data_IF_899361212544
#
_entry.id   IF_899361212544
#
_cell.length_a   1.000
_cell.length_b   1.000
_cell.length_c   1.000
_cell.angle_alpha   90.00
_cell.angle_beta   90.00
_cell.angle_gamma   90.00
#
_symmetry.space_group_name_H-M   'P 1'
#
loop_
_entity.id
_entity.type
_entity.pdbx_description
1 polymer ?
#
# COMPACT_ATOMS: atom_id res chain seq x y z
N UNK A 1 26.74 -15.73 12.39
CA UNK A 1 25.76 -15.07 12.97
C UNK A 1 25.06 -14.04 11.77
N UNK A 2 26.33 -12.91 11.40
CA UNK A 2 25.95 -11.63 10.99
C UNK A 2 25.86 -12.29 9.61
N UNK A 3 26.62 -13.33 9.01
CA UNK A 3 26.44 -13.39 7.89
C UNK A 3 25.03 -13.68 7.40
N UNK A 4 24.87 -14.79 8.35
CA UNK A 4 23.62 -15.56 7.82
C UNK A 4 22.16 -14.30 7.95
N UNK A 5 22.32 -13.46 8.66
CA UNK A 5 21.49 -12.00 8.93
C UNK A 5 21.32 -11.60 7.38
N UNK A 6 22.43 -11.29 6.78
CA UNK A 6 22.87 -10.30 5.85
C UNK A 6 22.61 -11.49 4.86
N UNK A 7 22.61 -11.98 4.92
CA UNK A 7 22.48 -13.05 3.51
C UNK A 7 20.93 -13.09 3.22
N UNK A 8 20.46 -13.72 4.66
CA UNK A 8 18.70 -13.59 4.25
C UNK A 8 18.28 -12.16 3.98
N UNK A 9 18.70 -11.12 4.45
CA UNK A 9 18.07 -10.11 4.37
C UNK A 9 18.04 -9.61 2.76
N UNK A 10 19.58 -9.74 2.54
CA UNK A 10 19.70 -9.59 0.90
C UNK A 10 18.97 -10.49 -0.10
N UNK A 11 18.83 -11.40 0.22
CA UNK A 11 18.21 -12.36 -0.07
C UNK A 11 16.71 -11.81 -0.25
N UNK A 12 15.73 -11.85 0.82
CA UNK A 12 14.59 -11.41 0.99
C UNK A 12 14.34 -10.13 0.09
N UNK A 13 15.15 -9.05 0.52
CA UNK A 13 15.16 -7.84 -0.53
C UNK A 13 14.77 -7.84 -2.19
N UNK A 14 15.62 -9.05 -2.42
CA UNK A 14 15.77 -9.14 -3.87
C UNK A 14 14.68 -10.35 -4.73
N UNK A 15 13.56 -10.40 -3.04
CA UNK A 15 12.88 -11.63 -3.56
C UNK A 15 13.01 -12.86 -4.17
N UNK A 16 14.34 -13.09 -3.65
CA UNK A 16 15.13 -14.71 -3.89
C UNK A 16 14.72 -15.57 -2.36
N UNK A 17 13.11 -15.63 -2.47
CA UNK A 17 13.03 -16.67 -1.35
C UNK A 17 13.28 -17.90 -1.03
N UNK A 18 14.13 -18.45 -1.93
CA UNK A 18 14.41 -19.91 -1.96
C UNK A 18 15.68 -19.84 -1.45
N UNK A 19 16.58 -18.64 -1.66
CA UNK A 19 17.78 -18.63 -1.30
C UNK A 19 17.55 -17.61 0.49
N UNK A 20 16.49 -16.90 0.65
CA UNK A 20 16.42 -16.26 2.07
C UNK A 20 16.24 -17.84 2.97
N UNK A 21 15.03 -18.83 2.25
CA UNK A 21 14.54 -19.92 3.30
C UNK A 21 15.91 -20.92 3.36
N UNK A 22 17.27 -21.03 2.16
CA UNK A 22 18.27 -21.67 2.54
C UNK A 22 19.07 -20.87 3.82
N UNK A 23 19.32 -19.50 3.66
CA UNK A 23 20.10 -18.67 4.77
C UNK A 23 18.93 -19.46 6.14
N UNK A 24 17.89 -18.83 6.23
CA UNK A 24 17.01 -18.86 7.33
C UNK A 24 17.22 -20.79 8.09
N UNK A 25 16.93 -21.19 7.07
CA UNK A 25 17.45 -23.20 7.66
C UNK A 25 19.18 -23.31 8.38
N UNK A 26 19.74 -22.38 7.31
CA UNK A 26 21.18 -23.09 8.20
C UNK A 26 21.12 -21.90 9.47
N UNK A 27 20.60 -20.91 9.55
CA UNK A 27 20.54 -20.27 10.54
C UNK A 27 19.87 -21.67 12.11
N UNK A 28 18.59 -22.03 11.52
CA UNK A 28 17.95 -22.97 12.51
C UNK A 28 18.81 -24.26 12.91
N UNK A 29 19.90 -24.69 12.34
CA UNK A 29 20.71 -25.36 12.09
C UNK A 29 21.88 -25.47 13.78
N UNK A 30 22.10 -24.07 14.08
CA UNK A 30 22.59 -23.35 14.87
C UNK A 30 21.70 -22.63 16.31
N UNK A 31 20.86 -22.27 15.91
CA UNK A 31 19.62 -21.92 16.77
C UNK A 31 18.49 -22.39 16.43
N UNK A 32 18.03 -23.90 16.50
CA UNK A 32 16.85 -24.53 16.65
C UNK A 32 15.47 -24.12 17.36
N UNK A 33 16.12 -23.43 18.69
CA UNK A 33 15.02 -22.86 19.53
C UNK A 33 14.59 -21.13 19.59
N UNK A 34 15.29 -20.64 18.34
CA UNK A 34 15.38 -19.18 18.30
C UNK A 34 13.70 -18.98 17.03
N UNK A 35 12.88 -18.30 18.15
CA UNK A 35 11.45 -18.26 17.24
C UNK A 35 11.66 -16.94 15.96
N UNK A 36 12.81 -16.00 16.24
CA UNK A 36 12.53 -15.76 15.22
C UNK A 36 13.14 -16.11 13.75
N UNK A 37 13.97 -16.92 14.01
CA UNK A 37 14.51 -17.35 13.27
C UNK A 37 13.42 -18.53 12.38
N UNK A 38 12.26 -19.45 12.66
CA UNK A 38 11.35 -19.63 12.61
C UNK A 38 10.03 -18.84 11.47
N UNK A 39 9.62 -17.65 12.47
CA UNK A 39 8.92 -16.86 11.58
C UNK A 39 9.34 -16.81 10.36
N UNK A 40 10.79 -16.35 10.26
CA UNK A 40 11.48 -15.96 9.05
C UNK A 40 11.13 -16.98 7.64
N UNK A 41 11.38 -18.46 8.61
CA UNK A 41 11.29 -19.58 7.68
C UNK A 41 9.74 -19.69 7.14
N UNK A 42 8.82 -19.45 8.29
CA UNK A 42 7.31 -19.25 7.69
C UNK A 42 6.93 -18.37 6.69
N UNK A 43 7.57 -17.10 6.55
CA UNK A 43 7.84 -16.13 6.06
C UNK A 43 7.97 -16.27 4.35
N UNK A 44 9.47 -17.23 4.53
CA UNK A 44 9.73 -17.51 3.44
C UNK A 44 8.67 -18.36 2.31
N UNK A 45 8.03 -19.68 3.60
CA UNK A 45 7.46 -20.21 2.94
C UNK A 45 5.71 -19.81 2.47
N UNK A 46 5.56 -18.61 3.46
CA UNK A 46 4.03 -18.06 2.39
C UNK A 46 4.85 -17.26 0.61
N UNK A 47 5.66 -16.60 0.62
CA UNK A 47 6.33 -16.28 -0.56
C UNK A 47 6.37 -17.25 -1.43
N UNK A 48 6.77 -18.56 -1.17
CA UNK A 48 7.14 -19.36 -2.45
C UNK A 48 5.16 -20.29 -2.10
N UNK A 49 4.21 -19.38 -1.39
CA UNK A 49 3.37 -20.41 -1.92
C UNK A 49 2.97 -21.81 -0.74
N UNK A 50 4.04 -21.87 -0.01
CA UNK A 50 4.23 -23.20 0.81
C UNK A 50 3.49 -23.52 1.33
N UNK A 51 1.76 -22.85 1.30
CA UNK A 51 1.04 -22.63 3.03
C UNK A 51 1.19 -23.71 4.26
N UNK A 52 1.58 -25.56 3.87
CA UNK A 52 1.39 -25.79 5.00
C UNK A 52 2.40 -26.08 5.50
N UNK A 53 4.03 -25.81 5.16
CA UNK A 53 5.24 -25.30 5.40
C UNK A 53 5.01 -24.60 6.33
N UNK A 54 4.35 -23.21 5.91
CA UNK A 54 4.59 -22.15 7.12
C UNK A 54 4.05 -22.27 7.96
N UNK A 55 2.49 -22.93 7.83
CA UNK A 55 2.04 -23.02 9.14
C UNK A 55 2.95 -24.20 10.39
N UNK A 56 3.48 -25.17 9.80
CA UNK A 56 3.93 -25.93 10.30
C UNK A 56 5.50 -24.80 11.53
N UNK A 57 6.13 -24.08 10.12
CA UNK A 57 7.56 -23.21 10.77
C UNK A 57 6.74 -22.24 11.92
N UNK A 58 5.46 -21.78 11.39
CA UNK A 58 5.68 -20.82 12.56
C UNK A 58 4.56 -20.90 13.80
N UNK A 59 4.17 -22.49 14.00
CA UNK A 59 3.12 -23.12 15.09
C UNK A 59 5.02 -23.83 15.78
N UNK A 60 5.97 -23.78 14.99
CA UNK A 60 7.71 -23.91 15.67
C UNK A 60 7.87 -22.86 16.18
N UNK A 61 7.72 -21.45 15.62
CA UNK A 61 8.29 -20.48 16.13
C UNK A 61 7.27 -20.33 17.30
N UNK A 62 6.01 -20.22 17.74
CA UNK A 62 5.30 -20.40 18.77
C UNK A 62 5.22 -21.14 19.50
N UNK A 63 6.21 -22.91 19.40
CA UNK A 63 6.36 -23.54 20.38
C UNK A 63 7.43 -23.08 21.99
N UNK A 64 8.43 -22.13 20.78
CA UNK A 64 9.73 -21.52 21.31
C UNK A 64 8.91 -20.25 22.09
N UNK A 65 8.89 -19.08 21.51
CA UNK A 65 7.84 -17.92 22.01
C UNK A 65 6.95 -18.02 21.59
N UNK A 66 5.40 -18.22 22.75
CA UNK A 66 4.05 -18.07 22.45
C UNK A 66 3.51 -16.66 22.13
N UNK A 67 4.32 -15.55 22.45
CA UNK A 67 4.12 -14.30 22.24
C UNK A 67 4.61 -13.67 21.34
N UNK A 68 5.16 -14.10 19.98
CA UNK A 68 5.55 -13.76 19.19
C UNK A 68 4.43 -13.78 17.86
N UNK A 69 4.54 -12.30 18.21
CA UNK A 69 3.30 -11.83 16.91
C UNK A 69 3.53 -12.18 15.45
N UNK A 70 4.96 -12.26 15.02
CA UNK A 70 5.26 -12.12 14.16
C UNK A 70 5.11 -13.81 13.21
N UNK A 71 4.72 -14.74 14.16
CA UNK A 71 4.71 -15.71 13.64
C UNK A 71 2.85 -15.87 13.50
N UNK A 72 2.09 -15.29 14.32
CA UNK A 72 0.93 -14.84 14.49
C UNK A 72 0.49 -13.97 13.09
N UNK A 73 1.27 -13.29 12.80
CA UNK A 73 0.83 -12.71 11.33
C UNK A 73 1.13 -13.80 9.98
N UNK A 74 2.37 -14.93 10.05
CA UNK A 74 2.70 -15.87 9.37
C UNK A 74 1.12 -16.73 9.46
N UNK A 75 0.56 -17.18 10.24
CA UNK A 75 -0.54 -18.30 10.66
C UNK A 75 -1.62 -17.46 10.16
N UNK A 76 -2.05 -16.50 10.22
CA UNK A 76 -3.08 -15.48 9.86
C UNK A 76 -3.18 -15.19 7.70
N UNK A 77 -1.98 -15.08 7.17
CA UNK A 77 -1.70 -14.95 6.44
C UNK A 77 -1.88 -16.78 5.69
N UNK A 78 -1.18 -17.67 5.82
CA UNK A 78 -1.44 -19.22 5.74
C UNK A 78 -2.42 -19.13 5.34
N UNK A 79 -3.50 -19.31 6.31
CA UNK A 79 -4.85 -19.99 6.86
C UNK A 79 -5.85 -18.79 5.40
N UNK A 80 -5.74 -17.21 5.40
CA UNK A 80 -6.19 -16.93 4.86
C UNK A 80 -6.05 -17.31 3.02
N UNK A 81 -5.10 -17.50 2.76
CA UNK A 81 -4.63 -18.34 1.59
C UNK A 81 -5.54 -19.86 1.55
N UNK A 82 -5.55 -20.22 2.12
CA UNK A 82 -6.58 -21.61 2.44
C UNK A 82 -7.94 -21.32 3.01
N UNK A 83 -8.59 -20.02 2.51
CA UNK A 83 -9.54 -19.21 2.82
C UNK A 83 -10.37 -20.18 4.13
N UNK A 84 -9.88 -20.53 5.31
CA UNK A 84 -10.30 -20.48 6.71
C UNK A 84 -10.46 -19.52 7.23
N UNK A 85 -11.50 -18.78 7.05
CA UNK A 85 -11.53 -17.17 7.32
C UNK A 85 -11.79 -17.63 8.89
N UNK A 86 -11.88 -18.29 9.81
CA UNK A 86 -12.37 -18.92 11.40
C UNK A 86 -10.65 -18.55 11.86
N UNK A 87 -10.40 -19.18 11.30
CA UNK A 87 -8.53 -19.43 11.98
C UNK A 87 -7.42 -18.27 11.71
N UNK A 88 -8.02 -17.44 10.17
CA UNK A 88 -7.63 -16.32 10.14
C UNK A 88 -7.80 -15.49 10.83
N UNK A 89 -8.86 -15.22 11.46
CA UNK A 89 -9.78 -14.17 12.41
C UNK A 89 -8.88 -14.31 13.90
N UNK A 90 -8.85 -15.68 13.92
CA UNK A 90 -7.77 -15.65 15.43
C UNK A 90 -6.68 -15.87 15.37
N UNK A 91 -5.64 -16.18 14.70
CA UNK A 91 -4.89 -15.77 14.63
C UNK A 91 -4.30 -14.22 14.28
N UNK A 92 -5.14 -13.70 13.56
CA UNK A 92 -4.97 -12.45 13.28
C UNK A 92 -5.16 -11.05 14.41
N UNK A 93 -6.05 -11.81 15.30
CA UNK A 93 -6.79 -10.82 16.51
C UNK A 93 -5.43 -11.38 17.37
N UNK A 94 -4.79 -12.55 17.68
CA UNK A 94 -3.92 -12.79 18.54
C UNK A 94 -2.96 -12.02 17.97
N UNK A 95 -2.27 -11.70 17.07
CA UNK A 95 -0.99 -10.71 15.91
C UNK A 95 -1.52 -9.13 16.77
N UNK A 96 -2.70 -9.04 16.61
CA UNK A 96 -3.38 -7.53 16.89
C UNK A 96 -2.85 -7.01 18.50
N UNK A 97 -3.65 -7.95 19.19
CA UNK A 97 -3.74 -8.19 20.73
C UNK A 97 -1.72 -7.90 21.21
N UNK A 98 -1.24 -9.33 20.78
CA UNK A 98 0.21 -8.82 20.71
C UNK A 98 0.89 -7.35 20.79
N UNK A 99 0.77 -6.97 19.64
CA UNK A 99 1.21 -5.95 19.37
C UNK A 99 0.64 -5.00 20.31
N UNK A 100 -0.66 -4.76 20.53
CA UNK A 100 -1.60 -3.92 21.22
C UNK A 100 -0.54 -4.00 22.48
N UNK A 101 -0.71 -5.17 22.99
CA UNK A 101 0.45 -4.88 24.37
C UNK A 101 1.62 -4.48 24.48
N UNK A 102 2.37 -4.17 23.24
CA UNK A 102 3.62 -3.87 23.25
C UNK A 102 3.71 -2.52 23.09
N UNK A 103 2.35 -1.89 22.39
CA UNK A 103 3.16 -0.62 21.80
C UNK A 103 1.90 0.38 22.13
N UNK A 104 0.82 -0.09 23.21
CA UNK A 104 -0.46 0.71 23.41
C UNK A 104 -0.20 1.11 24.20
N UNK A 105 1.03 1.90 24.84
CA UNK A 105 1.45 2.69 26.10
C UNK A 105 0.57 3.74 25.98
N UNK A 106 0.90 4.16 27.10
CA UNK A 106 -0.54 6.35 27.15
C UNK A 106 0.96 6.97 26.25
N UNK A 107 0.28 8.14 25.48
CA UNK A 107 1.31 9.01 24.89
C UNK A 107 1.68 9.93 25.95
N UNK A 108 2.76 10.44 25.06
CA UNK A 108 3.62 11.74 26.42
C UNK A 108 3.21 12.46 26.26
N UNK A 109 1.76 12.79 26.21
CA UNK A 109 0.94 13.88 26.05
C UNK A 109 -0.54 14.07 25.84
N UNK A 110 -1.20 14.06 26.65
CA UNK A 110 -2.83 13.65 26.51
C UNK A 110 -3.38 14.93 25.18
N UNK A 111 -4.13 14.88 24.56
CA UNK A 111 -4.91 15.56 23.43
C UNK A 111 -5.94 15.95 23.12
N UNK A 112 -7.34 16.51 23.75
CA UNK A 112 -8.31 16.32 24.17
C UNK A 112 -9.02 16.05 22.16
N UNK A 113 -10.24 15.81 22.45
CA UNK A 113 -10.55 15.69 20.91
C UNK A 113 -10.75 16.72 19.90
N UNK A 114 -10.57 17.14 19.15
CA UNK A 114 -11.18 17.98 18.11
C UNK A 114 -12.43 17.51 17.29
N UNK A 115 -13.21 18.76 17.76
CA UNK A 115 -14.54 18.35 16.50
C UNK A 115 -14.33 19.21 15.38
N UNK A 116 -14.25 18.91 14.20
CA UNK A 116 -14.44 19.57 13.09
C UNK A 116 -15.82 19.04 12.06
N UNK A 117 -16.33 20.13 11.43
CA UNK A 117 -16.96 19.95 10.53
C UNK A 117 -17.46 19.14 9.30
N UNK A 118 -18.03 18.49 9.52
CA UNK A 118 -18.04 17.10 8.35
C UNK A 118 -17.83 17.58 6.62
N UNK A 119 -17.25 16.78 6.31
CA UNK A 119 -16.96 17.46 4.66
C UNK A 119 -17.75 17.60 4.26
N UNK A 120 -17.86 18.58 3.05
CA UNK A 120 -18.83 19.36 2.80
C UNK A 120 -18.53 20.31 0.73
N UNK A 121 -18.78 20.65 0.01
CA UNK A 121 -18.29 21.34 -0.70
C UNK A 121 -17.50 22.47 -0.37
N UNK A 122 -17.96 23.04 0.82
CA UNK A 122 -17.53 24.15 1.27
C UNK A 122 -16.05 24.21 1.82
N UNK A 123 -15.96 23.00 2.76
CA UNK A 123 -14.70 22.35 3.27
C UNK A 123 -13.70 21.33 2.73
N UNK A 124 -14.17 20.89 1.36
CA UNK A 124 -13.16 19.99 0.11
C UNK A 124 -12.10 20.25 0.67
N UNK A 125 -11.43 21.29 0.73
CA UNK A 125 -10.14 21.80 0.66
C UNK A 125 -9.18 21.51 2.14
N UNK A 126 -9.99 20.88 2.51
CA UNK A 126 -9.48 21.10 4.49
C UNK A 126 -10.25 19.44 4.36
N UNK A 127 -10.82 18.62 3.88
CA UNK A 127 -10.47 17.01 3.71
C UNK A 127 -9.69 16.21 2.95
N UNK A 128 -8.89 15.92 3.37
CA UNK A 128 -7.76 15.55 2.29
C UNK A 128 -7.40 14.15 2.11
N UNK A 129 -7.00 13.44 0.98
CA UNK A 129 -7.25 12.00 0.67
C UNK A 129 -5.51 12.28 0.20
N UNK A 130 -4.61 11.91 1.59
CA UNK A 130 -3.14 12.18 1.16
C UNK A 130 -2.54 11.09 0.57
N UNK A 131 -1.67 11.10 -0.77
CA UNK A 131 -0.94 9.90 -1.42
C UNK A 131 0.61 10.35 -1.47
N UNK A 132 1.62 9.19 -1.19
CA UNK A 132 3.12 9.52 -1.47
C UNK A 132 3.02 9.03 -3.23
N UNK A 133 3.87 9.67 -3.64
CA UNK A 133 4.13 9.35 -5.36
C UNK A 133 5.76 9.44 -5.69
N UNK A 134 6.41 8.56 -5.93
CA UNK A 134 7.47 8.48 -6.57
C UNK A 134 8.31 7.37 -7.43
N UNK A 135 9.26 7.72 -8.36
CA UNK A 135 9.26 6.96 -9.39
C UNK A 135 8.30 7.08 -10.65
N UNK A 136 9.09 6.26 -11.97
CA UNK A 136 8.28 6.21 -12.78
C UNK A 136 7.53 5.54 -13.46
N UNK A 137 7.55 4.36 -12.89
CA UNK A 137 6.53 3.05 -13.39
C UNK A 137 5.18 3.68 -13.54
N UNK A 138 4.94 2.84 -14.26
CA UNK A 138 3.39 2.97 -15.01
C UNK A 138 2.18 2.93 -14.00
N UNK A 139 2.31 1.48 -13.24
CA UNK A 139 1.93 0.73 -12.25
C UNK A 139 1.36 1.80 -11.12
N UNK A 140 2.01 2.54 -10.83
CA UNK A 140 2.34 3.68 -9.65
C UNK A 140 0.98 5.19 -10.20
N UNK A 141 2.12 5.57 -11.58
CA UNK A 141 1.77 6.97 -11.99
C UNK A 141 0.22 6.64 -12.72
N UNK A 142 0.00 5.75 -13.01
CA UNK A 142 -1.49 5.49 -13.74
C UNK A 142 -2.73 4.95 -12.76
N UNK A 143 -2.20 4.35 -11.88
CA UNK A 143 -2.94 4.39 -10.26
C UNK A 143 -3.19 5.83 -9.35
N UNK A 144 -2.10 6.31 -9.41
CA UNK A 144 -2.59 7.85 -8.82
C UNK A 144 -3.59 9.00 -9.58
N UNK A 145 -3.08 8.33 -11.63
CA UNK A 145 -4.28 9.33 -11.51
C UNK A 145 -5.64 8.96 -11.64
N UNK A 146 -6.10 7.73 -11.96
CA UNK A 146 -7.03 6.81 -11.54
C UNK A 146 -7.50 7.21 -9.93
N UNK A 147 -7.26 7.32 -9.10
CA UNK A 147 -7.14 8.07 -7.88
C UNK A 147 -7.68 9.30 -7.81
N UNK A 148 -6.96 10.15 -8.56
CA UNK A 148 -7.65 11.61 -8.56
C UNK A 148 -8.67 11.54 -9.29
N UNK A 149 -8.87 11.27 -10.76
CA UNK A 149 -10.22 11.20 -11.13
C UNK A 149 -11.60 10.50 -10.84
N UNK A 150 -10.98 9.49 -9.65
CA UNK A 150 -12.34 8.47 -8.79
C UNK A 150 -12.71 9.50 -8.00
N UNK A 151 -11.59 10.23 -7.33
CA UNK A 151 -13.00 10.88 -5.92
C UNK A 151 -13.84 12.61 -6.30
N UNK A 152 -14.19 12.74 -8.01
CA UNK A 152 -15.51 13.08 -7.81
C UNK A 152 -16.97 12.16 -7.57
N UNK A 153 -16.69 10.72 -7.97
CA UNK A 153 -17.72 10.12 -7.67
C UNK A 153 -17.52 9.56 -6.32
N UNK A 154 -16.21 9.39 -5.87
CA UNK A 154 -16.08 8.44 -4.26
C UNK A 154 -15.74 9.31 -3.09
N UNK A 155 -15.46 10.46 -3.38
CA UNK A 155 -14.79 11.72 -2.54
C UNK A 155 -15.73 12.92 -2.77
N UNK A 156 -16.58 13.24 -2.94
CA UNK A 156 -17.00 14.56 -3.97
C UNK A 156 -16.74 15.89 -2.86
N UNK A 157 -16.62 15.79 -1.86
CA UNK A 157 -15.75 16.33 -0.74
C UNK A 157 -14.71 16.68 -0.09
N UNK A 158 -13.31 15.81 -0.72
CA UNK A 158 -12.70 15.67 -0.19
C UNK A 158 -11.71 16.15 -1.59
N UNK A 159 -10.20 15.87 -0.93
CA UNK A 159 -9.03 16.53 -2.31
C UNK A 159 -8.27 15.64 -2.02
N UNK A 160 -8.06 14.97 -3.48
CA UNK A 160 -6.15 14.64 -3.31
C UNK A 160 -5.37 15.23 -3.44
N UNK A 161 -4.32 14.66 -2.38
CA UNK A 161 -3.28 15.64 -2.44
C UNK A 161 -2.12 14.02 -2.22
N UNK A 162 -1.28 14.93 -3.63
CA UNK A 162 -0.08 13.88 -3.29
C UNK A 162 1.17 14.63 -3.43
N UNK A 163 1.98 14.18 -2.69
CA UNK A 163 3.66 14.38 -2.33
C UNK A 163 4.23 13.68 -3.13
N UNK A 164 5.07 14.70 -3.97
CA UNK A 164 6.06 13.97 -5.32
C UNK A 164 7.46 14.56 -5.25
N UNK A 165 8.44 14.17 -5.62
CA UNK A 165 9.77 14.30 -6.27
C UNK A 165 9.73 14.48 -7.46
N UNK A 166 10.93 14.46 -8.12
CA UNK A 166 11.28 14.71 -9.30
C UNK A 166 11.25 13.98 -10.39
N UNK A 167 11.06 12.41 -10.19
CA UNK A 167 11.39 11.56 -10.26
C UNK A 167 9.85 10.98 -10.85
N UNK A 168 8.38 12.05 -10.49
CA UNK A 168 7.51 11.47 -11.56
C UNK A 168 7.30 11.77 -12.63
N UNK A 169 6.83 11.86 -13.88
CA UNK A 169 6.31 12.05 -15.05
C UNK A 169 6.22 13.50 -14.74
N UNK A 170 6.25 14.67 -15.63
CA UNK A 170 5.27 15.89 -15.98
C UNK A 170 3.97 15.47 -16.36
N UNK A 171 4.10 14.52 -17.69
CA UNK A 171 2.80 14.21 -17.62
C UNK A 171 1.70 13.53 -16.80
N UNK A 172 2.22 12.72 -16.11
CA UNK A 172 1.39 12.61 -14.98
C UNK A 172 1.44 13.70 -13.92
N UNK A 173 2.26 14.23 -13.49
CA UNK A 173 1.96 15.60 -12.60
C UNK A 173 0.96 16.90 -13.19
N UNK A 174 0.76 16.72 -14.73
CA UNK A 174 -0.02 17.29 -15.45
C UNK A 174 -1.24 16.83 -15.35
N UNK A 175 -2.02 15.34 -15.67
CA UNK A 175 -3.04 14.83 -15.58
C UNK A 175 -3.69 14.83 -13.99
N UNK A 176 -2.54 14.47 -12.97
CA UNK A 176 -2.89 15.06 -11.63
C UNK A 176 -3.73 16.59 -11.68
N UNK A 177 -3.16 17.18 -11.61
CA UNK A 177 -3.71 18.64 -11.63
C UNK A 177 -5.16 18.63 -12.72
N UNK A 178 -4.85 18.35 -13.70
CA UNK A 178 -5.94 18.46 -14.37
C UNK A 178 -7.68 17.50 -13.92
N UNK A 179 -7.01 16.42 -13.30
CA UNK A 179 -8.17 15.81 -12.30
C UNK A 179 -8.83 16.49 -10.90
N UNK A 180 -7.72 18.02 -10.89
CA UNK A 180 -8.13 18.38 -9.44
C UNK A 180 -7.41 18.04 -8.20
N UNK A 181 -6.73 17.27 -8.34
CA UNK A 181 -5.57 16.88 -7.21
C UNK A 181 -4.43 18.27 -7.35
N UNK A 182 -4.28 18.32 -6.06
CA UNK A 182 -3.40 18.81 -5.44
C UNK A 182 -1.62 17.87 -4.98
N UNK A 183 -0.71 18.82 -6.19
CA UNK A 183 0.76 17.98 -5.92
C UNK A 183 1.49 18.71 -5.87
N UNK A 184 1.91 18.65 -4.28
CA UNK A 184 3.36 18.86 -3.66
C UNK A 184 4.14 18.46 -3.52
N UNK A 185 5.60 19.33 -4.21
CA UNK A 185 6.79 18.49 -4.30
C UNK A 185 7.50 18.28 -3.08
N UNK A 186 8.27 17.24 -2.73
CA UNK A 186 8.82 16.93 -1.53
C UNK A 186 10.07 18.26 -1.72
N UNK A 187 9.91 19.27 -0.26
CA UNK A 187 11.30 19.63 -0.11
C UNK A 187 12.27 18.73 0.47
N UNK A 188 14.04 19.74 0.49
CA UNK A 188 14.84 18.78 1.34
C UNK A 188 14.61 18.55 2.38
N UNK A 189 14.06 19.00 3.16
CA UNK A 189 13.06 18.36 4.83
C UNK A 189 12.85 16.86 5.07
N UNK A 190 11.63 16.91 3.67
CA UNK A 190 10.41 16.22 3.75
C UNK A 190 11.50 14.78 2.84
N UNK A 191 12.31 14.64 2.27
CA UNK A 191 13.26 13.99 1.39
C UNK A 191 14.25 12.99 2.14
N UNK A 192 13.70 13.38 3.67
CA UNK A 192 15.72 13.03 4.78
C UNK A 192 14.48 11.43 5.24
N UNK A 193 12.77 12.24 4.94
CA UNK A 193 11.53 10.78 5.60
C UNK A 193 11.99 9.70 4.87
N UNK A 194 11.56 8.86 4.93
CA UNK A 194 10.95 7.73 4.21
C UNK A 194 10.19 8.12 3.15
N UNK A 195 10.04 7.45 1.99
CA UNK A 195 8.90 8.46 0.75
C UNK A 195 7.48 7.78 1.23
N UNK A 196 7.19 6.32 1.77
CA UNK A 196 5.81 6.67 1.97
C UNK A 196 5.38 7.25 3.23
N UNK A 197 6.27 7.73 3.82
CA UNK A 197 5.71 8.64 5.20
C UNK A 197 5.28 9.79 4.64
N UNK A 198 6.29 10.76 3.39
CA UNK A 198 5.37 12.04 2.73
C UNK A 198 4.15 12.22 2.71
N UNK A 199 3.15 11.58 2.61
CA UNK A 199 1.69 11.97 2.84
C UNK A 199 1.52 12.42 4.04
N UNK A 200 2.07 11.48 5.44
CA UNK A 200 1.61 11.92 6.64
C UNK A 200 1.87 13.77 6.57
N UNK A 201 2.47 14.57 6.21
CA UNK A 201 3.05 15.84 6.23
C UNK A 201 1.44 16.46 6.55
N UNK A 202 0.76 15.73 5.39
CA UNK A 202 -0.62 16.28 5.54
C UNK A 202 -1.65 16.74 6.51
N UNK A 203 -0.70 16.10 7.61
CA UNK A 203 -1.76 16.52 9.02
C UNK A 203 -0.73 17.82 9.48
N UNK A 204 0.63 18.09 9.40
CA UNK A 204 0.88 19.39 9.49
C UNK A 204 0.83 20.66 8.96
N UNK A 205 -0.70 20.66 7.44
CA UNK A 205 -0.57 21.66 6.69
C UNK A 205 -1.81 22.46 7.51
N UNK A 206 -1.39 23.39 7.26
CA UNK A 206 -2.65 24.74 8.04
C UNK A 206 -3.97 24.31 7.28
N UNK A 207 -5.11 24.29 7.99
CA UNK A 207 -6.09 24.41 7.88
C UNK A 207 -7.17 23.23 7.16
N UNK A 208 -5.97 22.28 7.43
CA UNK A 208 -7.20 20.73 7.03
C UNK A 208 -7.78 20.41 8.20
N UNK A 209 -8.62 19.96 8.42
CA UNK A 209 -9.72 19.32 9.27
C UNK A 209 -9.57 17.91 9.66
N UNK A 210 -9.58 16.89 8.09
CA UNK A 210 -8.67 15.94 8.43
C UNK A 210 -8.23 15.10 7.60
N UNK A 211 -7.53 14.33 7.74
CA UNK A 211 -6.75 13.75 6.70
C UNK A 211 -6.49 11.74 6.39
N UNK A 212 -7.13 11.35 5.48
CA UNK A 212 -7.15 9.79 5.15
C UNK A 212 -5.69 9.37 4.16
N UNK A 213 -5.51 8.51 5.32
CA UNK A 213 -3.93 8.40 3.80
C UNK A 213 -4.25 6.76 3.50
N UNK A 214 -3.97 6.77 2.10
CA UNK A 214 -3.55 5.52 0.93
C UNK A 214 -2.20 5.62 0.11
N UNK A 215 -2.37 4.09 0.19
CA UNK A 215 -0.77 3.93 -0.87
C UNK A 215 -1.50 4.51 -2.67
N UNK A 216 -0.36 4.58 -2.94
CA UNK A 216 -0.80 5.06 -4.80
C UNK A 216 -1.21 3.71 -5.63
N UNK A 217 -0.51 3.11 -5.48
CA UNK A 217 -1.60 1.22 -5.98
C UNK A 217 -2.68 1.09 -5.61
N UNK A 218 -2.92 1.60 -4.55
CA UNK A 218 -4.68 0.90 -3.78
C UNK A 218 -5.61 2.16 -5.09
N UNK A 219 -6.59 1.60 -5.07
CA UNK A 219 -7.50 2.40 -5.60
C UNK A 219 -8.64 2.93 -4.35
N UNK A 220 -9.20 3.59 -4.76
CA UNK A 220 -10.03 4.37 -3.61
C UNK A 220 -11.60 3.82 -4.25
N UNK A 221 -12.58 3.80 -3.65
CA UNK A 221 -13.66 2.67 -3.51
C UNK A 221 -14.53 3.37 -2.98
N UNK A 222 -15.85 3.25 -3.34
CA UNK A 222 -17.65 3.54 -2.92
C UNK A 222 -17.20 3.16 -1.61
N UNK A 223 -17.01 1.54 -1.25
CA UNK A 223 -16.54 0.85 -0.26
C UNK A 223 -16.23 1.47 1.07
N UNK A 224 -14.69 1.64 0.62
CA UNK A 224 -14.14 2.37 1.98
C UNK A 224 -14.65 3.74 2.14
N UNK A 225 -15.18 4.46 1.15
CA UNK A 225 -16.11 5.86 1.48
C UNK A 225 -17.25 6.03 2.16
N UNK A 226 -17.76 4.68 2.55
CA UNK A 226 -18.54 4.40 3.67
C UNK A 226 -17.84 4.18 4.69
N UNK A 227 -16.97 4.36 4.64
CA UNK A 227 -16.36 3.50 5.90
C UNK A 227 -15.97 4.98 6.69
N UNK A 228 -15.52 5.81 6.13
CA UNK A 228 -14.80 7.15 6.14
C UNK A 228 -16.31 7.86 6.57
N UNK A 229 -17.23 7.99 5.79
CA UNK A 229 -18.99 8.37 6.24
C UNK A 229 -18.69 8.37 7.60
N UNK A 230 -19.26 6.90 7.99
CA UNK A 230 -19.30 6.02 9.32
C UNK A 230 -18.02 6.80 10.74
N UNK A 231 -17.07 7.03 10.00
CA UNK A 231 -16.16 7.71 11.35
C UNK A 231 -16.20 8.99 10.93
N UNK A 232 -16.81 9.91 10.21
CA UNK A 232 -16.66 10.98 10.19
C UNK A 232 -17.73 11.38 11.32
N UNK A 233 -19.17 10.63 10.86
CA UNK A 233 -20.37 10.77 11.93
C UNK A 233 -20.19 10.06 13.15
N UNK A 234 -19.37 9.76 13.50
CA UNK A 234 -18.89 8.94 14.73
C UNK A 234 -18.17 10.13 15.64
N UNK A 235 -17.61 11.21 15.11
CA UNK A 235 -16.27 11.84 15.90
C UNK A 235 -15.54 11.71 16.29
N UNK A 236 -15.18 10.80 16.10
CA UNK A 236 -13.90 9.98 16.48
C UNK A 236 -12.47 10.17 15.90
N UNK A 237 -11.58 10.43 16.86
CA UNK A 237 -10.47 11.15 16.21
C UNK A 237 -9.64 10.31 15.43
N UNK A 238 -9.46 9.15 15.28
CA UNK A 238 -8.73 8.20 14.21
C UNK A 238 -10.09 7.15 13.51
N UNK A 239 -9.43 6.81 12.49
CA UNK A 239 -9.71 5.62 11.58
C UNK A 239 -8.90 4.45 11.42
N UNK A 240 -9.40 3.41 11.09
CA UNK A 240 -8.51 2.77 10.79
C UNK A 240 -9.28 1.07 10.03
N UNK A 241 -8.95 0.91 8.95
CA UNK A 241 -9.80 -0.73 7.71
C UNK A 241 -8.77 -2.12 7.87
N UNK A 242 -9.26 -2.74 8.29
CA UNK A 242 -8.83 -4.31 7.48
C UNK A 242 -9.93 -4.92 7.08
N UNK A 243 -9.72 -5.57 6.10
CA UNK A 243 -10.65 -6.45 5.12
C UNK A 243 -9.74 -7.53 4.49
N UNK A 244 -8.50 -7.37 4.68
CA UNK A 244 -7.52 -8.52 4.03
C UNK A 244 -6.75 -9.46 5.14
N UNK A 245 -6.43 -10.61 5.01
CA UNK A 245 -5.88 -11.72 5.93
C UNK A 245 -4.65 -11.50 6.58
N UNK A 246 -3.70 -10.49 5.40
CA UNK A 246 -2.28 -10.08 5.90
C UNK A 246 -2.32 -8.43 6.95
N UNK A 247 -3.73 -7.70 6.74
CA UNK A 247 -3.93 -6.72 7.63
C UNK A 247 -3.70 -6.93 9.08
N UNK A 248 -2.48 -7.21 9.97
CA UNK A 248 -2.62 -7.76 11.33
C UNK A 248 -1.58 -6.80 11.63
N UNK A 249 -1.64 -5.26 11.13
CA UNK A 249 -0.78 -4.03 11.33
C UNK A 249 -2.03 -3.33 12.55
N UNK A 250 -1.15 -2.64 13.69
CA UNK A 250 -2.15 -1.44 14.69
C UNK A 250 -3.43 -0.86 13.59
N UNK A 251 -2.18 0.06 12.65
CA UNK A 251 -2.49 0.91 12.07
C UNK A 251 -2.04 0.46 10.44
N UNK A 252 -2.85 0.43 9.36
CA UNK A 252 -2.04 -0.39 8.22
C UNK A 252 -2.21 1.66 7.39
N UNK A 253 -0.47 1.91 6.80
CA UNK A 253 -0.04 2.54 6.48
C UNK A 253 -0.62 3.42 5.65
N UNK A 254 -1.52 2.54 4.09
CA UNK A 254 -2.59 3.13 3.52
C UNK A 254 -3.81 3.11 3.85
N UNK A 255 -4.32 2.95 4.86
CA UNK A 255 -5.27 2.50 5.24
C UNK A 255 -6.29 3.08 6.79
N UNK A 256 -6.06 4.55 7.22
CA UNK A 256 -5.85 5.03 8.15
C UNK A 256 -6.36 6.63 7.60
N UNK A 257 -6.83 6.68 8.99
CA UNK A 257 -7.63 8.24 9.16
C UNK A 257 -7.01 9.16 10.34
N UNK A 258 -7.03 10.42 10.36
CA UNK A 258 -6.88 11.09 11.64
C UNK A 258 -7.83 12.43 11.45
N UNK A 259 -8.19 13.25 12.06
CA UNK A 259 -8.49 14.22 12.85
C UNK A 259 -6.83 15.46 13.17
N UNK A 260 -7.15 16.82 12.07
CA UNK A 260 -6.20 17.77 12.70
C UNK A 260 -6.27 17.76 13.65
N UNK A 261 -4.71 18.14 14.80
CA UNK A 261 -5.03 18.19 15.71
C UNK A 261 -4.64 17.19 17.23
N UNK A 262 -5.12 15.59 16.77
CA UNK A 262 -5.14 14.77 17.48
C UNK A 262 -4.14 14.08 17.82
N UNK A 263 -3.23 14.25 16.88
CA UNK A 263 -1.66 14.23 16.92
C UNK A 263 -0.80 15.40 17.28
N UNK A 264 0.69 15.31 18.10
CA UNK A 264 1.59 15.98 17.91
C UNK A 264 1.93 16.30 16.46
N UNK A 265 2.83 17.35 16.02
CA UNK A 265 3.24 17.56 14.98
C UNK A 265 3.68 16.88 14.14
N UNK A 266 3.21 16.42 12.99
CA UNK A 266 3.45 14.68 12.62
C UNK A 266 5.31 15.36 12.23
N UNK A 267 5.62 16.81 12.11
CA UNK A 267 7.24 16.55 11.68
C UNK A 267 8.45 16.38 13.31
N UNK A 268 7.51 16.91 14.26
CA UNK A 268 7.95 16.11 15.56
C UNK A 268 7.87 14.67 15.61
N UNK A 269 7.05 13.82 15.70
CA UNK A 269 7.00 12.30 15.58
C UNK A 269 8.26 12.08 14.94
N UNK A 270 7.72 12.38 13.69
CA UNK A 270 9.01 11.74 12.30
C UNK A 270 10.51 11.80 12.51
N UNK A 271 10.40 13.19 13.22
CA UNK A 271 12.07 13.73 14.12
C UNK A 271 12.19 12.77 15.02
N UNK A 272 11.75 12.54 15.96
CA UNK A 272 11.80 11.75 17.21
C UNK A 272 12.24 9.75 16.28
N UNK A 273 11.11 9.24 15.99
CA UNK A 273 11.32 8.38 15.25
C UNK A 273 12.65 7.63 14.45
N UNK A 274 13.22 8.89 13.51
CA UNK A 274 14.23 9.26 12.77
C UNK A 274 15.49 9.34 13.73
N UNK A 275 15.37 9.64 15.16
CA UNK A 275 16.55 9.20 15.83
C UNK A 275 17.45 8.08 16.14
N UNK A 276 16.57 6.99 15.94
CA UNK A 276 16.86 5.64 15.81
C UNK A 276 17.66 4.93 14.25
N UNK A 277 18.33 4.27 13.95
CA UNK A 277 18.64 3.42 12.96
C UNK A 277 17.25 2.66 12.39
N UNK A 278 16.63 3.04 11.13
CA UNK A 278 15.70 2.34 10.22
C UNK A 278 16.27 1.26 10.00
N UNK A 279 15.32 -0.14 10.09
CA UNK A 279 15.92 -1.94 10.24
C UNK A 279 15.11 -1.81 8.68
N UNK A 280 14.59 -1.02 8.45
CA UNK A 280 13.90 -0.73 7.01
C UNK A 280 13.01 0.80 6.55
N UNK A 281 13.72 1.18 5.11
CA UNK A 281 12.83 2.31 5.18
C UNK A 281 11.95 2.16 4.17
N UNK A 282 11.16 0.98 3.61
CA UNK A 282 10.20 0.36 3.01
C UNK A 282 8.93 -0.05 3.92
N UNK A 283 8.99 -0.35 5.04
CA UNK A 283 8.56 -0.89 6.31
C UNK A 283 8.66 0.71 6.95
N UNK A 284 9.08 1.79 7.42
CA UNK A 284 9.42 2.11 8.57
C UNK A 284 7.98 3.24 8.58
N UNK A 285 7.05 3.38 7.62
CA UNK A 285 5.39 4.10 8.27
C UNK A 285 4.97 2.93 9.00
N UNK A 286 4.64 1.82 8.97
CA UNK A 286 4.00 1.05 9.78
C UNK A 286 4.84 1.07 10.94
N UNK A 287 6.04 0.94 11.15
CA UNK A 287 7.23 0.87 12.27
C UNK A 287 6.77 2.25 13.13
N UNK A 288 6.76 3.35 12.19
CA UNK A 288 6.44 4.71 12.55
C UNK A 288 4.87 4.24 13.56
N UNK A 289 3.59 4.15 12.91
CA UNK A 289 2.51 4.56 13.14
C UNK A 289 2.32 3.41 14.32
N UNK A 290 2.51 2.40 14.90
CA UNK A 290 2.76 1.40 15.76
C UNK A 290 3.58 1.88 17.19
N UNK A 291 4.63 2.91 16.85
CA UNK A 291 5.19 3.13 17.95
C UNK A 291 5.09 4.93 18.60
N UNK A 292 4.25 5.33 16.89
CA UNK A 292 4.18 6.94 17.78
C UNK A 292 2.59 7.28 17.70
N UNK A 293 2.04 6.91 16.51
CA UNK A 293 0.84 7.30 16.48
C UNK A 293 -0.28 6.05 17.42
N UNK A 294 -0.25 5.07 17.18
CA UNK A 294 -1.09 4.09 18.02
C UNK A 294 -1.18 4.56 19.41
N UNK A 295 -0.37 4.69 20.40
CA UNK A 295 -0.34 5.26 21.54
C UNK A 295 -1.15 6.39 21.57
N UNK A 296 -1.66 7.58 20.90
CA UNK A 296 -2.86 8.07 20.66
C UNK A 296 -4.00 7.83 19.77
N UNK A 297 -4.23 6.95 19.03
CA UNK A 297 -4.67 6.52 18.06
C UNK A 297 -6.01 5.48 19.08
N UNK A 298 -5.37 4.38 19.85
CA UNK A 298 -5.95 3.59 20.67
C UNK A 298 -6.95 4.15 21.17
N UNK A 299 -6.76 5.16 22.02
CA UNK A 299 -8.00 5.93 22.98
C UNK A 299 -9.02 5.96 22.16
N UNK A 300 -9.08 6.38 20.84
CA UNK A 300 -10.32 7.34 20.45
C UNK A 300 -10.67 6.74 19.07
N UNK A 301 -10.09 5.38 18.22
CA UNK A 301 -10.52 4.99 17.13
C UNK A 301 -11.68 4.52 16.96
N UNK A 302 -12.57 5.02 15.64
CA UNK A 302 -13.49 3.99 15.21
C UNK A 302 -12.58 3.16 14.13
N UNK A 303 -12.71 1.68 14.30
CA UNK A 303 -12.41 0.93 13.13
C UNK A 303 -13.13 -0.08 12.33
N UNK A 304 -13.30 0.05 11.27
CA UNK A 304 -13.78 -1.06 10.30
C UNK A 304 -13.12 -2.55 10.47
N UNK A 305 -13.69 -3.62 10.59
CA UNK A 305 -12.90 -4.59 9.97
C UNK A 305 -13.63 -6.28 10.10
N UNK A 306 -13.27 -7.04 9.08
CA UNK A 306 -14.19 -8.14 8.67
C UNK A 306 -13.45 -9.49 9.21
N UNK A 307 -12.26 -9.45 9.64
CA UNK A 307 -11.87 -10.77 10.00
C UNK A 307 -11.82 -10.61 11.01
N UNK A 308 -11.15 -9.56 12.01
CA UNK A 308 -10.32 -9.74 13.22
C UNK A 308 -10.82 -9.71 14.31
N UNK A 309 -12.15 -8.98 14.64
CA UNK A 309 -12.58 -8.25 15.46
C UNK A 309 -11.89 -7.40 16.79
N UNK A 310 -10.76 -7.12 16.64
CA UNK A 310 -9.75 -6.42 17.41
C UNK A 310 -10.45 -5.11 17.70
N UNK A 311 -10.60 -4.90 18.92
CA UNK A 311 -10.87 -4.07 19.53
C UNK A 311 -12.49 -3.87 19.48
N UNK A 312 -13.48 -4.29 19.26
CA UNK A 312 -14.43 -4.24 18.97
C UNK A 312 -14.82 -3.42 17.83
N UNK A 313 -14.47 -4.07 16.48
CA UNK A 313 -14.73 -2.79 14.98
C UNK A 313 -16.01 -3.45 14.51
N UNK A 314 -16.49 -2.08 13.76
CA UNK A 314 -17.69 -2.05 13.34
C UNK A 314 -17.60 -3.35 11.91
N UNK A 315 -18.51 -4.00 11.54
CA UNK A 315 -18.65 -4.83 10.23
C UNK A 315 -18.34 -3.60 8.91
N UNK A 316 -17.62 -4.08 7.77
CA UNK A 316 -17.13 -3.50 6.49
C UNK A 316 -18.63 -2.90 5.92
N UNK A 317 -19.02 -2.08 5.53
CA UNK A 317 -20.62 -2.05 4.46
C UNK A 317 -20.20 -2.39 3.16
N UNK A 318 -21.16 -2.98 2.00
CA UNK A 318 -21.15 -3.31 1.13
C UNK A 318 -20.74 -4.81 0.77
N UNK A 319 -20.93 -5.60 -0.03
CA UNK A 319 -21.24 -7.33 -0.42
C UNK A 319 -20.30 -7.83 -1.11
N UNK A 320 -20.24 -8.68 0.01
CA UNK A 320 -19.92 -10.35 -0.15
C UNK A 320 -18.79 -10.31 -1.40
N UNK A 321 -18.97 -9.88 -2.64
CA UNK A 321 -17.73 -10.75 -3.32
C UNK A 321 -16.50 -10.17 -3.35
N UNK A 322 -15.83 -10.61 -1.78
CA UNK A 322 -14.34 -10.25 -1.20
C UNK A 322 -13.68 -11.84 -1.53
N UNK A 323 -13.95 -12.16 -2.36
CA UNK A 323 -12.57 -13.39 -2.67
C UNK A 323 -11.38 -12.85 -3.28
N UNK A 324 -11.89 -12.21 -4.13
CA UNK A 324 -10.67 -11.32 -5.14
C UNK A 324 -10.37 -9.93 -4.80
N UNK A 325 -11.54 -8.76 -4.32
CA UNK A 325 -10.98 -7.77 -4.23
C UNK A 325 -11.02 -7.55 -2.59
N UNK A 326 -10.39 -6.69 -2.28
CA UNK A 326 -10.20 -6.26 -0.68
C UNK A 326 -9.63 -4.23 -0.81
N UNK A 327 -10.04 -3.78 -0.17
CA UNK A 327 -9.81 -2.43 0.67
C UNK A 327 -8.44 -2.13 0.51
N UNK A 328 -7.79 -1.41 -0.26
CA UNK A 328 -6.06 -1.27 0.02
C UNK A 328 -4.97 -2.58 -0.50
N UNK A 329 -6.17 -2.92 -1.81
CA UNK A 329 -5.57 -4.15 -2.53
C UNK A 329 -4.67 -3.41 -3.49
N UNK A 330 -3.40 -4.34 -3.75
CA UNK A 330 -2.21 -3.42 -4.72
C UNK A 330 -2.85 -4.19 -6.02
N UNK A 331 -3.62 -2.90 -6.66
CA UNK A 331 -4.26 -3.47 -8.08
C UNK A 331 -2.89 -3.64 -9.12
N UNK A 332 -1.71 -2.96 -8.87
CA UNK A 332 -0.33 -3.31 -9.67
C UNK A 332 0.57 -4.37 -10.04
N UNK A 333 -0.22 -5.19 -9.40
CA UNK A 333 0.30 -6.50 -9.75
C UNK A 333 0.02 -7.09 -11.12
N UNK A 334 -0.40 -6.74 -12.03
CA UNK A 334 -0.66 -7.68 -13.50
C UNK A 334 0.34 -7.07 -14.29
N UNK A 335 1.12 -8.06 -14.67
CA UNK A 335 2.26 -7.73 -15.86
C UNK A 335 1.63 -7.80 -17.14
N UNK A 336 2.58 -7.28 -18.04
CA UNK A 336 2.29 -7.28 -19.55
C UNK A 336 4.04 -7.78 -19.88
N UNK A 337 4.12 -8.95 -20.68
CA UNK A 337 5.56 -9.02 -20.96
C UNK A 337 5.46 -9.63 -22.79
N UNK A 338 6.30 -8.98 -23.32
CA UNK A 338 6.40 -9.19 -25.26
C UNK A 338 8.14 -9.38 -25.31
N UNK A 339 8.07 -10.97 -25.95
CA UNK A 339 9.97 -10.99 -26.54
C UNK A 339 10.05 -10.27 -27.85
N UNK A 340 11.36 -9.69 -28.02
CA UNK A 340 11.50 -8.57 -28.86
C UNK A 340 13.04 -9.40 -29.47
N UNK A 341 13.17 -9.22 -30.50
CA UNK A 341 14.86 -9.19 -31.22
C UNK A 341 15.49 -7.55 -30.89
N UNK A 342 15.49 -7.62 -29.84
CA UNK A 342 16.24 -6.27 -29.43
C UNK A 342 17.67 -6.44 -28.63
N UNK A 343 18.74 -6.00 -28.65
CA UNK A 343 19.74 -6.43 -27.30
C UNK A 343 19.11 -6.02 -26.01
N UNK A 344 19.57 -6.02 -25.08
CA UNK A 344 19.66 -6.26 -23.86
C UNK A 344 20.00 -4.56 -23.17
N UNK A 345 18.93 -3.95 -22.62
CA UNK A 345 19.76 -2.53 -22.11
C UNK A 345 18.90 -1.33 -23.54
N UNK A 346 18.58 -2.19 -24.54
CA UNK A 346 17.29 -1.12 -25.40
C UNK A 346 16.64 -0.64 -24.51
N UNK A 347 15.96 0.67 -24.19
CA UNK A 347 14.81 1.14 -23.48
C UNK A 347 14.15 1.15 -24.87
N UNK A 348 12.54 0.57 -25.13
CA UNK A 348 11.39 1.10 -26.27
C UNK A 348 10.69 1.58 -25.38
N UNK A 349 9.97 2.29 -26.18
CA UNK A 349 8.97 2.99 -25.97
C UNK A 349 7.80 2.44 -26.46
N UNK A 350 6.42 2.31 -25.68
CA UNK A 350 5.27 2.15 -25.44
C UNK A 350 4.22 3.44 -25.62
N UNK A 351 3.20 3.15 -26.10
CA UNK A 351 1.83 3.35 -25.37
C UNK A 351 0.67 2.91 -25.46
N UNK A 352 -0.24 3.33 -24.27
CA UNK A 352 -1.31 2.86 -23.64
C UNK A 352 -2.70 3.41 -24.65
N UNK A 353 -3.09 2.64 -26.09
CA UNK A 353 -4.02 3.62 -26.18
C UNK A 353 -5.68 3.21 -26.27
N UNK A 354 -6.41 3.82 -26.20
CA UNK A 354 -7.96 3.62 -26.11
C UNK A 354 -8.51 3.88 -27.50
N UNK A 355 -9.13 2.82 -28.03
CA UNK A 355 -9.99 3.21 -29.30
C UNK A 355 -11.11 3.65 -29.07
N UNK A 356 -11.17 4.65 -29.72
CA UNK A 356 -12.84 5.38 -29.72
C UNK A 356 -13.79 4.79 -30.59
N UNK A 357 -15.06 5.30 -30.00
CA UNK A 357 -16.37 4.49 -30.71
C UNK A 357 -16.56 5.58 -32.11
N UNK A 358 -16.49 4.91 -33.38
CA UNK A 358 -16.05 5.38 -34.58
C UNK A 358 -17.59 5.01 -35.19
N UNK A 359 -17.79 6.20 -36.01
CA UNK A 359 -19.19 6.44 -36.57
C UNK A 359 -18.97 5.48 -37.71
N UNK A 360 -20.27 5.16 -38.39
CA UNK A 360 -20.39 4.18 -39.24
C UNK A 360 -19.51 5.02 -41.17
N UNK A 361 -18.96 4.29 -40.95
CA UNK A 361 -18.05 5.03 -42.31
C UNK A 361 -16.58 5.74 -42.03
N UNK A 362 -15.88 5.99 -40.72
CA UNK A 362 -14.74 6.57 -40.64
C UNK A 362 -13.85 5.44 -40.18
N UNK A 363 -12.90 6.11 -40.34
CA UNK A 363 -11.66 5.18 -39.73
C UNK A 363 -11.39 5.20 -37.88
N UNK A 364 -11.53 4.28 -37.45
CA UNK A 364 -11.63 4.31 -36.54
C UNK A 364 -10.03 4.84 -35.73
N UNK A 365 -10.62 5.78 -34.45
CA UNK A 365 -9.52 6.78 -34.20
C UNK A 365 -9.37 6.63 -32.43
N UNK A 366 -8.40 6.89 -31.67
CA UNK A 366 -7.89 6.32 -30.65
C UNK A 366 -7.09 7.76 -30.21
N UNK A 367 -7.14 7.52 -28.39
CA UNK A 367 -6.74 8.22 -27.81
C UNK A 367 -5.58 7.74 -27.03
N UNK A 368 -4.46 8.60 -26.92
CA UNK A 368 -2.87 7.77 -26.34
C UNK A 368 -3.89 8.26 -24.59
N UNK A 369 -3.61 6.85 -23.44
CA UNK A 369 -3.93 7.16 -22.35
C UNK A 369 -2.78 7.40 -22.20
N UNK A 370 -1.52 7.05 -22.31
CA UNK A 370 -0.52 7.26 -21.43
C UNK A 370 1.05 6.93 -22.39
N UNK A 371 1.95 7.13 -22.12
CA UNK A 371 3.40 6.55 -22.72
C UNK A 371 4.56 6.36 -21.73
N UNK A 372 5.27 5.38 -22.06
CA UNK A 372 6.30 4.84 -21.17
C UNK A 372 7.70 4.62 -22.09
N UNK A 373 8.84 4.16 -21.28
CA UNK A 373 9.65 3.23 -21.72
C UNK A 373 10.05 1.39 -21.07
N UNK A 374 9.98 1.30 -21.74
CA UNK A 374 10.70 0.16 -20.84
C UNK A 374 12.09 -0.96 -21.42
N UNK A 375 12.46 -1.30 -20.55
CA UNK A 375 14.44 -1.38 -20.84
C UNK A 375 13.80 -2.90 -21.10
N UNK A 376 14.83 -3.42 -22.41
CA UNK A 376 14.89 -4.90 -22.29
C UNK A 376 15.86 -5.62 -21.42
N UNK A 377 15.46 -7.03 -20.82
CA UNK A 377 15.83 -7.60 -20.04
C UNK A 377 16.07 -9.01 -20.58
N UNK A 378 17.15 -9.82 -20.58
CA UNK A 378 16.62 -11.41 -21.35
C UNK A 378 16.32 -11.54 -22.54
N UNK A 379 15.75 -10.49 -23.55
CA UNK A 379 15.47 -10.23 -24.87
C UNK A 379 13.73 -10.29 -24.28
N UNK A 380 13.15 -9.60 -23.11
CA UNK A 380 11.38 -9.65 -22.78
C UNK A 380 11.89 -8.10 -22.15
N UNK A 381 10.72 -7.55 -23.05
CA UNK A 381 9.89 -6.37 -22.41
C UNK A 381 9.14 -7.17 -21.08
N UNK A 382 9.54 -6.77 -20.19
CA UNK A 382 8.16 -6.93 -18.80
C UNK A 382 7.99 -5.73 -18.24
N UNK A 383 6.28 -5.33 -17.81
CA UNK A 383 6.34 -3.68 -17.23
C UNK A 383 4.87 -4.26 -16.71
N UNK A 384 4.53 -3.77 -15.80
CA UNK A 384 3.20 -3.58 -14.39
C UNK A 384 2.45 -2.70 -15.19
N UNK A 385 0.90 -2.68 -15.03
CA UNK A 385 -0.11 -1.82 -15.34
C UNK A 385 -0.97 -2.63 -14.25
N UNK A 386 -1.72 -1.04 -13.97
CA UNK A 386 -3.09 -1.48 -13.14
C UNK A 386 -4.01 -3.12 -13.67
N UNK A 387 -4.60 -3.26 -12.79
CA UNK A 387 -5.52 -4.14 -13.28
C UNK A 387 -6.69 -3.94 -14.26
N UNK A 388 -7.34 -2.13 -13.66
CA UNK A 388 -8.58 -1.56 -14.83
C UNK A 388 -8.29 -1.69 -16.18
N UNK A 389 -6.63 -0.82 -16.47
CA UNK A 389 -6.00 -1.11 -17.52
C UNK A 389 -5.94 -2.48 -18.23
N UNK A 390 -5.33 -3.69 -17.75
CA UNK A 390 -5.38 -5.12 -18.22
C UNK A 390 -6.62 -5.28 -18.73
N UNK A 391 -8.04 -5.81 -17.64
CA UNK A 391 -9.10 -6.13 -17.57
C UNK A 391 -9.61 -5.08 -18.94
N UNK A 392 -9.05 -4.42 -19.41
CA UNK A 392 -9.60 -3.57 -20.81
C UNK A 392 -9.46 -3.90 -21.83
N UNK A 393 -8.16 -4.17 -21.88
CA UNK A 393 -7.60 -5.03 -23.20
C UNK A 393 -7.75 -5.94 -24.14
N UNK A 394 -9.06 -6.77 -23.17
CA UNK A 394 -9.78 -7.26 -24.43
C UNK A 394 -10.94 -6.99 -24.95
N UNK A 395 -11.13 -5.87 -24.48
CA UNK A 395 -12.68 -4.68 -25.06
C UNK A 395 -11.48 -3.66 -25.72
N UNK A 396 -11.10 -2.27 -25.41
CA UNK A 396 -10.55 -1.50 -26.19
C UNK A 396 -9.37 -0.16 -25.92
N UNK A 397 -8.71 -1.17 -25.35
CA UNK A 397 -7.45 -0.70 -24.66
C UNK A 397 -6.25 -1.52 -25.56
N UNK A 398 -5.19 -1.31 -26.33
CA UNK A 398 -4.25 -1.49 -27.00
C UNK A 398 -3.15 -1.27 -26.55
N UNK A 399 -1.91 -2.19 -26.38
CA UNK A 399 -0.11 -1.60 -26.16
C UNK A 399 -0.16 -1.43 -27.67
N UNK A 400 0.87 -0.44 -27.72
CA UNK A 400 1.59 -0.24 -28.97
C UNK A 400 2.87 -0.11 -28.70
N UNK A 401 3.74 -0.44 -29.08
CA UNK A 401 5.09 -0.23 -29.05
C UNK A 401 6.00 0.37 -30.16
N UNK A 402 6.78 0.88 -29.51
CA UNK A 402 7.96 1.44 -31.29
C UNK A 402 9.06 1.43 -31.51
N UNK A 403 9.97 0.90 -32.63
CA UNK A 403 10.91 0.57 -33.00
C UNK A 403 12.04 1.81 -32.51
N UNK A 404 13.15 0.97 -31.92
CA UNK A 404 13.92 2.31 -31.20
C UNK A 404 14.40 2.91 -32.34
N UNK A 405 14.89 2.67 -33.41
CA UNK A 405 15.54 3.72 -34.18
C UNK A 405 14.91 3.79 -35.56
N UNK A 406 13.30 3.31 -35.67
CA UNK A 406 12.87 4.02 -37.02
C UNK A 406 11.75 4.54 -36.40
N UNK A 407 11.32 4.68 -35.01
CA UNK A 407 10.07 4.92 -34.70
C UNK A 407 8.66 5.03 -34.79
N UNK A 408 9.02 3.35 -35.80
CA UNK A 408 7.61 2.92 -36.66
C UNK A 408 7.10 2.02 -35.08
N UNK A 409 5.25 2.14 -35.17
CA UNK A 409 5.04 1.39 -34.20
C UNK A 409 5.03 -0.05 -34.55
N UNK A 410 5.65 -0.84 -34.04
CA UNK A 410 5.19 -2.55 -34.56
C UNK A 410 3.90 -2.54 -34.44
N UNK A 411 3.78 -3.97 -35.52
CA UNK A 411 2.34 -4.27 -35.26
C UNK A 411 1.60 -5.15 -34.45
N UNK A 412 0.52 -4.82 -34.56
CA UNK A 412 -0.61 -5.18 -33.32
C UNK A 412 -0.22 -6.62 -32.51
#
# INVERSE_FOLDING_TARGET
>A
MSSFWEGYNRAYHYANYGEALAFARAAAGVQPDNPVIWSNIAVCHLRLGAFDDAIEAAERSLSFDPRHFVAFDALSHAWGEKKDDRKTGEYGRRALELRDEIFGCAPPEDRPAVRQPPPSAATRERNVIAFSLYGDRPRYCETAVMNARARESVYPDWTCRFYVDKSVPGVTIGQLREAGAEVIFADQRMRRWPGPMWRFAALDENGAHRVIFRDADSLISAREAETVREWVESGRQFHGIRDWFTHTELLLAGLWGATVGALPPMRLLVSRFLQAPLNSRHFADQHFLRQFVWPYARRDILQHDRLFGFMSPRPLPGADDLTTHHIGANLSSGGISRRVDLADGVAVRWELRETLPTPEGEAPGYRVVCSYSTVVQNGMLIEHLPKPWLDRMAKDIRIVFFHPKTGQPSGP
#
